data_IF_960889511891
#
_entry.id   IF_960889511891
#
_cell.length_a   1.000
_cell.length_b   1.000
_cell.length_c   1.000
_cell.angle_alpha   90.00
_cell.angle_beta   90.00
_cell.angle_gamma   90.00
#
_symmetry.space_group_name_H-M   'P 1'
#
loop_
_entity.id
_entity.type
_entity.pdbx_description
1 polymer ?
#
# COMPACT_ATOMS: atom_id res chain seq x y z
N UNK A 1 -17.22 2.87 16.81
CA UNK A 1 -16.82 2.47 18.18
C UNK A 1 -18.10 1.84 18.19
N UNK A 2 -19.24 1.92 18.41
CA UNK A 2 -20.20 1.50 18.86
C UNK A 2 -20.27 -0.19 19.04
N UNK A 3 -19.60 -0.59 17.85
CA UNK A 3 -20.26 -2.53 17.57
C UNK A 3 -18.60 -3.36 17.90
N UNK A 4 -17.97 -2.65 18.30
CA UNK A 4 -16.56 -3.22 18.69
C UNK A 4 -16.28 -3.29 20.52
N UNK A 5 -15.55 -4.05 20.73
CA UNK A 5 -14.74 -4.21 22.33
C UNK A 5 -13.36 -3.15 22.23
N UNK A 6 -12.81 -3.72 21.14
CA UNK A 6 -11.29 -2.76 20.93
C UNK A 6 -11.12 -2.65 19.20
N UNK A 7 -10.37 -1.25 19.08
CA UNK A 7 -10.10 -0.54 18.15
C UNK A 7 -8.57 -1.27 18.46
N UNK A 8 -7.96 -1.43 17.22
CA UNK A 8 -6.41 -2.07 16.86
C UNK A 8 -6.13 -0.89 15.77
N UNK A 9 -5.10 0.12 16.27
CA UNK A 9 -4.45 1.45 15.51
C UNK A 9 -3.11 0.84 14.99
N UNK A 10 -2.67 1.42 14.04
CA UNK A 10 -0.92 1.10 13.41
C UNK A 10 -0.57 2.50 13.63
N UNK A 11 -1.31 3.78 13.90
CA UNK A 11 -0.59 5.00 14.09
C UNK A 11 -1.17 5.89 15.19
N UNK A 12 -0.22 5.84 16.20
CA UNK A 12 -0.22 6.75 17.25
C UNK A 12 -1.36 7.70 17.30
N UNK A 13 -1.34 8.57 16.36
CA UNK A 13 -1.92 9.79 15.83
C UNK A 13 -3.63 9.79 15.72
N UNK A 14 -3.71 8.18 15.25
CA UNK A 14 -5.30 7.88 14.93
C UNK A 14 -6.20 7.50 16.37
N UNK A 15 -5.52 7.90 17.30
CA UNK A 15 -5.79 7.35 18.90
C UNK A 15 -7.09 8.81 19.10
N UNK A 16 -6.73 9.51 18.46
CA UNK A 16 -7.69 10.72 19.03
C UNK A 16 -8.83 10.74 17.74
N UNK A 17 -9.21 9.84 17.21
CA UNK A 17 -10.31 9.33 16.50
C UNK A 17 -11.06 8.65 16.82
N UNK A 18 -10.88 7.82 17.79
CA UNK A 18 -11.57 6.95 18.48
C UNK A 18 -11.71 6.98 19.88
N UNK A 19 -12.94 6.48 20.84
CA UNK A 19 -12.78 6.46 22.46
C UNK A 19 -11.58 5.95 22.97
N UNK A 20 -10.70 6.24 23.56
CA UNK A 20 -9.64 6.53 24.24
C UNK A 20 -10.02 4.80 24.96
N UNK A 21 -10.61 4.75 25.59
CA UNK A 21 -11.15 3.01 26.42
C UNK A 21 -10.79 1.53 25.54
N UNK A 22 -11.15 1.80 23.80
CA UNK A 22 -11.32 1.10 23.31
C UNK A 22 -10.12 0.84 22.55
N UNK A 23 -9.09 2.08 22.40
CA UNK A 23 -8.07 1.70 21.77
C UNK A 23 -6.97 1.02 22.11
N UNK A 24 -6.07 -0.05 20.61
CA UNK A 24 -4.93 -0.60 21.58
C UNK A 24 -3.84 -0.53 20.03
N UNK A 25 -3.06 -0.32 20.55
CA UNK A 25 -1.66 0.13 19.29
C UNK A 25 -1.28 -1.48 19.04
N UNK A 26 -1.26 -1.92 18.36
CA UNK A 26 -1.20 -3.30 17.91
C UNK A 26 -0.17 -3.11 16.70
N UNK A 27 0.62 -2.16 15.69
CA UNK A 27 1.62 -1.80 14.86
C UNK A 27 0.53 -2.18 13.75
N UNK A 28 1.36 -2.31 12.39
CA UNK A 28 0.91 -2.69 11.28
C UNK A 28 1.33 -3.93 10.88
N UNK A 29 0.11 -4.99 11.07
CA UNK A 29 0.48 -6.68 11.10
C UNK A 29 1.04 -7.21 9.21
N UNK A 30 0.98 -6.09 8.60
CA UNK A 30 1.38 -6.47 6.71
C UNK A 30 2.83 -6.22 6.98
N UNK A 31 3.31 -5.07 7.63
CA UNK A 31 4.92 -4.83 7.73
C UNK A 31 5.77 -5.67 8.26
N UNK A 32 5.09 -6.81 9.46
CA UNK A 32 5.98 -7.34 9.67
C UNK A 32 6.50 -8.79 8.85
N UNK A 33 4.95 -8.75 7.96
CA UNK A 33 5.15 -9.80 6.66
C UNK A 33 6.29 -9.37 5.59
N UNK A 34 6.40 -8.22 5.45
CA UNK A 34 7.70 -7.61 4.53
C UNK A 34 9.00 -7.58 4.85
N UNK A 35 8.69 -7.26 6.41
CA UNK A 35 10.42 -6.74 6.94
C UNK A 35 11.60 -7.98 6.70
N UNK A 36 11.25 -9.33 6.41
CA UNK A 36 11.95 -10.44 5.45
C UNK A 36 11.91 -11.01 4.54
N UNK A 37 11.47 -9.97 3.74
CA UNK A 37 11.19 -10.46 2.26
C UNK A 37 12.79 -10.50 1.61
N UNK A 38 13.68 -10.96 1.13
CA UNK A 38 14.34 -10.64 0.06
C UNK A 38 14.13 -10.77 -1.45
N UNK A 39 14.96 -9.77 -1.72
CA UNK A 39 14.53 -9.83 -3.66
C UNK A 39 14.51 -11.03 -4.20
N UNK A 40 13.56 -11.51 -5.17
CA UNK A 40 13.44 -12.27 -5.57
C UNK A 40 13.28 -12.49 -7.35
N UNK A 41 13.04 -13.51 -7.83
CA UNK A 41 12.99 -13.17 -9.47
C UNK A 41 11.44 -13.20 -10.18
N UNK A 42 10.62 -12.21 -8.77
CA UNK A 42 9.34 -12.56 -9.11
C UNK A 42 8.95 -11.64 -10.52
N UNK A 43 9.89 -11.09 -10.64
CA UNK A 43 9.53 -9.72 -12.04
C UNK A 43 9.36 -10.94 -12.75
N UNK A 44 10.43 -11.89 -12.91
CA UNK A 44 10.69 -13.11 -14.61
C UNK A 44 9.21 -13.56 -14.03
N UNK A 45 8.83 -14.12 -13.25
CA UNK A 45 7.42 -15.09 -13.05
C UNK A 45 5.91 -13.59 -13.66
N UNK A 46 6.38 -12.45 -13.43
CA UNK A 46 5.28 -11.77 -14.19
C UNK A 46 5.22 -11.11 -15.72
N UNK A 47 6.41 -11.80 -16.26
CA UNK A 47 6.94 -11.62 -17.57
C UNK A 47 7.59 -9.91 -18.10
N UNK A 48 8.29 -9.17 -16.47
CA UNK A 48 9.37 -8.70 -16.63
C UNK A 48 10.53 -8.53 -16.80
N UNK A 49 11.18 -7.64 -17.30
CA UNK A 49 12.60 -7.83 -17.31
C UNK A 49 13.38 -7.18 -16.02
N UNK A 50 14.07 -8.17 -15.29
CA UNK A 50 14.91 -7.71 -13.46
C UNK A 50 15.88 -6.41 -14.10
N UNK A 51 16.16 -6.63 -15.20
CA UNK A 51 17.17 -5.44 -15.23
C UNK A 51 16.57 -4.01 -15.78
N UNK A 52 15.20 -4.09 -15.81
CA UNK A 52 14.89 -2.80 -15.87
C UNK A 52 14.10 -2.02 -15.09
N UNK A 53 13.92 -1.27 -14.64
CA UNK A 53 13.52 -0.05 -13.91
C UNK A 53 12.09 -0.39 -13.59
N UNK A 54 11.22 -0.86 -12.93
CA UNK A 54 10.09 -1.44 -12.81
C UNK A 54 9.30 -0.78 -11.91
N UNK A 55 8.20 0.12 -12.21
CA UNK A 55 7.27 0.88 -11.55
C UNK A 55 6.05 0.02 -11.17
N UNK A 56 5.50 0.05 -10.19
CA UNK A 56 3.85 -0.17 -9.63
C UNK A 56 2.75 0.62 -9.62
N UNK A 57 1.90 0.67 -10.27
CA UNK A 57 1.11 1.93 -10.35
C UNK A 57 -0.25 1.14 -9.52
N UNK A 58 -1.08 1.78 -8.90
CA UNK A 58 -2.38 1.18 -8.11
C UNK A 58 -2.72 2.51 -7.22
N UNK A 59 -4.05 2.77 -7.30
CA UNK A 59 -4.98 3.41 -6.52
C UNK A 59 -6.02 2.87 -5.93
N UNK A 60 -6.67 4.03 -5.02
CA UNK A 60 -8.00 2.78 -4.29
C UNK A 60 -9.47 3.29 -5.25
N UNK A 61 -10.39 2.82 -4.74
CA UNK A 61 -11.51 2.64 -5.40
C UNK A 61 -11.94 4.00 -6.16
N UNK A 62 -11.92 5.06 -5.21
CA UNK A 62 -12.33 6.71 -5.61
C UNK A 62 -10.91 7.41 -6.00
N UNK A 63 -9.78 6.96 -6.94
CA UNK A 63 -8.86 7.51 -7.33
C UNK A 63 -7.82 6.84 -8.36
N UNK A 64 -8.33 5.50 -8.42
CA UNK A 64 -7.77 4.20 -9.40
C UNK A 64 -7.73 4.85 -11.00
N UNK A 65 -9.08 5.19 -11.15
CA UNK A 65 -9.37 5.71 -12.93
C UNK A 65 -8.20 6.39 -12.94
N UNK A 66 -8.27 7.63 -12.74
CA UNK A 66 -7.63 9.11 -12.75
C UNK A 66 -6.52 8.74 -12.86
N UNK A 67 -5.56 7.78 -11.80
CA UNK A 67 -4.10 7.71 -11.61
C UNK A 67 -4.00 6.73 -13.05
N UNK A 68 -4.80 5.81 -13.66
CA UNK A 68 -4.84 5.11 -14.83
C UNK A 68 -4.74 5.61 -16.07
N UNK A 69 -5.67 6.88 -15.89
CA UNK A 69 -5.66 7.82 -17.48
C UNK A 69 -4.96 8.39 -17.49
N UNK A 70 -4.18 9.56 -16.33
CA UNK A 70 -2.61 10.09 -15.79
C UNK A 70 -1.57 9.69 -16.78
N UNK A 71 -1.61 8.05 -16.07
CA UNK A 71 -0.28 7.07 -16.15
C UNK A 71 -0.31 6.90 -17.75
N UNK A 72 -1.24 6.46 -18.34
CA UNK A 72 -1.36 6.20 -20.08
C UNK A 72 -1.01 7.56 -20.78
N UNK A 73 -1.64 8.44 -20.03
CA UNK A 73 -1.22 9.86 -20.97
C UNK A 73 0.44 10.24 -20.73
N UNK A 74 0.37 10.02 -19.75
CA UNK A 74 2.15 10.40 -19.51
C UNK A 74 3.43 9.46 -20.00
N UNK A 75 2.62 7.97 -20.40
CA UNK A 75 3.98 7.00 -21.31
C UNK A 75 4.57 7.55 -22.27
N UNK A 76 4.27 8.33 -23.08
CA UNK A 76 4.74 9.29 -23.95
C UNK A 76 6.44 10.12 -23.57
N UNK A 77 5.95 10.20 -21.88
CA UNK A 77 7.35 11.48 -21.35
C UNK A 77 8.27 10.24 -21.08
N UNK A 78 7.92 8.69 -21.09
CA UNK A 78 8.73 7.66 -20.36
C UNK A 78 9.29 7.20 -21.47
N UNK A 79 9.04 6.76 -22.77
CA UNK A 79 9.42 6.17 -23.62
C UNK A 79 10.71 6.96 -24.21
N UNK A 80 11.57 6.79 -23.66
CA UNK A 80 12.78 7.05 -24.21
C UNK A 80 13.57 6.43 -25.14
#
# INVERSE_FOLDING_TARGET
SHFVDRIGICFPEAANEFPEKKVVFTGNPRAQQVANIQPTNYLEKLGLNPNKPTVLIFGGSRGARRINEATVAALKNFAR
#
